data_IF_359888803174
#
_entry.id   IF_359888803174
#
_cell.length_a   1.000
_cell.length_b   1.000
_cell.length_c   1.000
_cell.angle_alpha   90.00
_cell.angle_beta   90.00
_cell.angle_gamma   90.00
#
_symmetry.space_group_name_H-M   'P 1'
#
loop_
_entity.id
_entity.type
_entity.pdbx_description
1 polymer ?
#
# COMPACT_ATOMS: atom_id res chain seq x y z
N UNK A 1 8.86 -2.57 0.51
CA UNK A 1 8.91 -1.38 0.85
C UNK A 1 7.67 -0.98 2.16
N UNK A 2 6.40 -1.35 1.13
CA UNK A 2 5.09 -1.02 1.40
C UNK A 2 5.20 -2.29 3.08
N UNK A 3 5.26 -3.44 2.80
CA UNK A 3 5.38 -3.86 3.87
C UNK A 3 5.66 -3.62 5.06
N UNK A 4 7.38 -3.40 5.10
CA UNK A 4 8.10 -2.51 6.13
C UNK A 4 7.34 -1.18 6.82
N UNK A 5 7.35 -0.45 6.08
CA UNK A 5 6.50 0.70 6.82
C UNK A 5 5.07 0.82 6.95
N UNK A 6 4.13 -0.21 6.83
CA UNK A 6 3.13 -1.48 7.41
C UNK A 6 3.51 -1.83 8.73
N UNK A 7 4.15 -2.41 8.89
CA UNK A 7 4.58 -2.82 9.88
C UNK A 7 5.32 -1.67 11.02
N UNK A 8 6.25 -0.88 10.75
CA UNK A 8 6.85 0.44 11.16
C UNK A 8 5.32 1.64 12.11
N UNK A 9 3.98 1.23 11.42
CA UNK A 9 2.89 1.60 11.69
C UNK A 9 2.11 0.31 12.73
N UNK A 10 2.73 -0.47 12.81
CA UNK A 10 1.97 -1.71 13.84
C UNK A 10 0.79 -1.77 13.52
N UNK A 11 0.06 -2.06 12.28
CA UNK A 11 -1.05 -2.42 11.78
C UNK A 11 -0.63 -3.73 10.66
N UNK A 12 -2.15 -4.88 10.77
CA UNK A 12 -1.74 -5.64 10.37
C UNK A 12 -2.50 -5.24 8.85
N UNK A 13 -2.13 -6.21 8.16
CA UNK A 13 -2.52 -6.44 6.51
C UNK A 13 -4.38 -5.88 6.28
N UNK A 14 -5.29 -6.95 7.44
CA UNK A 14 -6.91 -6.37 7.68
C UNK A 14 -6.84 -5.28 7.94
N UNK A 15 -6.39 -4.46 8.75
CA UNK A 15 -6.74 -2.90 9.33
C UNK A 15 -6.30 -1.83 8.32
N UNK A 16 -4.77 -2.24 8.02
CA UNK A 16 -4.47 -1.68 6.16
C UNK A 16 -5.55 -1.23 5.63
N UNK A 17 -6.01 -2.86 4.94
CA UNK A 17 -7.67 -2.51 4.17
C UNK A 17 -8.11 -1.94 4.64
N UNK A 18 -8.93 -2.25 6.04
CA UNK A 18 -10.16 -1.57 6.03
C UNK A 18 -9.87 0.41 6.24
N UNK A 19 -8.38 0.88 6.48
CA UNK A 19 -7.62 1.85 6.57
C UNK A 19 -7.93 2.35 4.82
N UNK A 20 -7.71 1.35 3.73
CA UNK A 20 -7.84 2.13 2.19
C UNK A 20 -8.86 1.37 1.48
N UNK A 21 -9.90 1.01 2.40
CA UNK A 21 -11.44 0.59 1.84
C UNK A 21 -11.44 -0.88 0.75
N UNK A 22 -10.31 -1.55 1.62
CA UNK A 22 -9.74 -3.13 0.71
C UNK A 22 -9.90 -3.86 1.31
N UNK A 23 -9.79 -5.09 1.11
CA UNK A 23 -9.94 -6.45 1.29
C UNK A 23 -8.12 -6.87 2.02
N UNK A 24 -7.98 -7.84 2.85
CA UNK A 24 -6.76 -7.90 3.48
C UNK A 24 -5.79 -8.40 2.28
N UNK A 25 -6.67 -9.33 1.52
CA UNK A 25 -5.98 -10.36 0.37
C UNK A 25 -5.69 -9.26 -0.98
N UNK A 26 -6.33 -8.50 -1.16
CA UNK A 26 -5.31 -6.92 -1.67
C UNK A 26 -4.22 -5.91 -1.32
N UNK A 27 -4.23 -6.12 0.21
CA UNK A 27 -2.89 -5.57 0.93
C UNK A 27 -2.04 -6.75 0.38
N UNK A 28 -2.30 -8.22 0.75
CA UNK A 28 -1.33 -9.12 0.16
C UNK A 28 -0.70 -8.99 -0.90
N UNK A 29 -1.53 -8.92 -2.14
CA UNK A 29 -1.47 -8.36 -3.17
C UNK A 29 -0.45 -7.00 -3.75
N UNK A 30 -0.86 -6.12 -3.08
CA UNK A 30 -0.17 -4.96 -3.00
C UNK A 30 1.36 -5.00 -2.24
N UNK A 31 1.82 -5.52 -1.58
CA UNK A 31 3.28 -5.78 -0.71
C UNK A 31 4.02 -7.13 -1.26
N UNK A 32 3.34 -7.79 -2.79
CA UNK A 32 3.87 -8.55 -3.29
C UNK A 32 4.13 -8.38 -4.95
N UNK A 33 3.82 -7.03 -4.71
CA UNK A 33 4.01 -6.57 -6.20
C UNK A 33 2.82 -7.47 -7.10
N UNK A 34 1.92 -7.98 -7.18
CA UNK A 34 0.87 -8.87 -7.35
C UNK A 34 -0.26 -8.03 -8.09
N UNK A 35 -0.27 -6.52 -7.73
CA UNK A 35 -0.90 -5.64 -7.72
C UNK A 35 -0.27 -4.95 -9.44
N UNK A 36 -1.06 -4.66 -10.52
CA UNK A 36 -0.19 -4.17 -11.93
C UNK A 36 -0.48 -2.54 -11.60
N UNK A 37 -1.57 -2.21 -11.09
CA UNK A 37 -1.49 -0.63 -11.04
C UNK A 37 -2.83 -0.32 -9.44
N UNK A 38 -2.87 1.05 -9.57
CA UNK A 38 -3.52 1.39 -8.42
C UNK A 38 -4.30 2.51 -8.74
N UNK A 39 -5.37 3.06 -8.47
CA UNK A 39 -5.60 4.71 -8.74
C UNK A 39 -5.09 5.53 -8.08
N UNK A 40 -4.90 6.60 -8.45
CA UNK A 40 -4.17 7.83 -7.71
C UNK A 40 -4.66 8.19 -6.35
N UNK A 41 -5.74 8.31 -6.66
CA UNK A 41 -6.28 7.98 -5.08
C UNK A 41 -5.68 7.17 -3.86
N UNK A 42 -6.02 5.67 -4.41
CA UNK A 42 -5.32 4.79 -3.47
C UNK A 42 -3.76 5.25 -3.29
N UNK A 43 -2.87 4.98 -4.25
CA UNK A 43 -1.92 5.71 -4.20
C UNK A 43 -1.56 7.12 -2.56
N UNK A 44 -2.06 8.07 -3.01
CA UNK A 44 -2.43 9.22 -2.13
C UNK A 44 -2.63 8.91 -0.66
N UNK A 45 -3.56 7.72 -0.47
CA UNK A 45 -4.30 7.11 0.67
C UNK A 45 -3.17 6.32 1.34
N UNK A 46 -2.83 5.52 0.50
CA UNK A 46 -1.96 4.65 1.13
C UNK A 46 -0.63 5.34 1.59
N UNK A 47 -0.44 6.31 0.92
CA UNK A 47 1.21 6.87 1.00
C UNK A 47 0.96 7.51 2.25
N UNK A 48 -0.27 8.38 3.00
CA UNK A 48 -0.67 8.92 3.87
C UNK A 48 -0.59 7.98 5.31
N UNK A 49 -1.49 6.88 4.86
CA UNK A 49 -1.27 5.95 6.02
C UNK A 49 -0.09 5.34 6.68
N UNK A 50 0.79 5.36 5.37
CA UNK A 50 2.29 4.38 5.72
C UNK A 50 3.33 5.59 5.92
N UNK A 51 2.80 6.73 5.71
CA UNK A 51 3.96 7.61 5.92
C UNK A 51 5.07 7.57 4.67
N UNK A 52 4.61 7.38 3.36
CA UNK A 52 5.31 7.31 2.67
C UNK A 52 5.29 8.60 1.34
N UNK A 53 6.15 8.54 0.58
CA UNK A 53 6.52 9.24 -0.86
C UNK A 53 5.73 8.95 -1.83
N UNK A 54 4.25 9.35 -2.54
CA UNK A 54 3.81 8.98 -3.22
C UNK A 54 4.14 8.42 -4.61
N UNK A 55 5.62 9.15 -4.88
CA UNK A 55 6.57 8.71 -6.64
C UNK A 55 7.37 7.73 -5.90
N UNK A 56 7.25 7.34 -5.03
CA UNK A 56 8.08 6.09 -4.67
C UNK A 56 7.21 5.15 -4.53
N UNK A 57 6.47 5.10 -3.63
CA UNK A 57 5.08 4.25 -4.01
C UNK A 57 4.06 3.78 -5.23
N UNK A 58 4.34 4.73 -6.31
CA UNK A 58 4.14 4.50 -7.54
C UNK A 58 5.06 3.48 -8.31
N UNK A 59 6.06 3.98 -8.16
CA UNK A 59 7.17 3.00 -8.54
C UNK A 59 7.29 1.89 -8.11
N UNK A 60 6.81 1.41 -7.31
CA UNK A 60 6.81 0.47 -6.30
C UNK A 60 5.88 -0.38 -7.30
N UNK A 61 4.94 0.08 -7.29
CA UNK A 61 3.37 -0.80 -7.77
C UNK A 61 3.73 -1.25 -9.55
N UNK A 62 3.98 0.36 -10.12
CA UNK A 62 4.76 -0.30 -11.51
C UNK A 62 5.18 -0.59 -11.95
N UNK A 63 6.21 -1.59 -10.82
CA UNK A 63 7.73 -1.63 -11.03
C UNK A 63 8.88 -1.06 -11.75
N UNK A 64 8.58 -0.07 -11.57
CA UNK A 64 9.79 0.99 -12.08
C UNK A 64 11.07 1.13 -11.15
#
# INVERSE_FOLDING_TARGET
MIQKARFNKKLTQKELGKLLGVNQSYISKIENRKTKSLSVNKILVLSSILELDPIEVFKFIAGL
#
